data_IF_180958984188
#
_entry.id   IF_180958984188
#
_cell.length_a   1.000
_cell.length_b   1.000
_cell.length_c   1.000
_cell.angle_alpha   90.00
_cell.angle_beta   90.00
_cell.angle_gamma   90.00
#
_symmetry.space_group_name_H-M   'P 1'
#
loop_
_entity.id
_entity.type
_entity.pdbx_description
1 polymer ?
#
# COMPACT_ATOMS: atom_id res chain seq x y z
N UNK A 1 -5.63 52.97 13.10
CA UNK A 1 -5.82 52.07 11.58
C UNK A 1 -5.13 50.96 11.84
N UNK A 2 -5.50 49.88 13.30
CA UNK A 2 -5.11 48.78 13.04
C UNK A 2 -6.09 48.18 12.91
N UNK A 3 -6.47 47.48 12.00
CA UNK A 3 -7.69 46.49 11.56
C UNK A 3 -7.34 45.36 12.44
N UNK A 4 -8.23 44.91 13.48
CA UNK A 4 -8.00 43.74 14.21
C UNK A 4 -8.52 42.28 13.00
N UNK A 5 -7.23 41.81 12.45
CA UNK A 5 -7.97 40.96 11.22
C UNK A 5 -8.67 39.78 12.39
N UNK A 6 -10.12 39.69 12.09
CA UNK A 6 -10.96 38.46 12.69
C UNK A 6 -10.11 37.38 13.13
N UNK A 7 -9.96 36.14 13.67
CA UNK A 7 -9.35 35.28 13.70
C UNK A 7 -10.95 34.57 13.51
N UNK A 8 -11.55 34.55 12.49
CA UNK A 8 -12.40 34.02 12.10
C UNK A 8 -12.05 32.54 12.01
N UNK A 9 -12.82 31.60 13.14
CA UNK A 9 -13.02 30.44 13.02
C UNK A 9 -12.54 29.45 12.17
N UNK A 10 -10.90 28.87 11.73
CA UNK A 10 -10.82 27.64 11.03
C UNK A 10 -11.85 26.86 10.75
N UNK A 11 -12.25 27.13 9.47
CA UNK A 11 -13.33 26.31 9.04
C UNK A 11 -13.87 25.41 10.11
N UNK A 12 -14.92 24.96 10.29
CA UNK A 12 -15.58 23.60 11.08
C UNK A 12 -15.46 22.88 9.49
N UNK A 13 -14.81 21.90 9.13
CA UNK A 13 -15.55 21.33 7.92
C UNK A 13 -16.67 20.33 7.93
N UNK A 14 -17.72 20.46 7.01
CA UNK A 14 -18.25 20.66 7.02
C UNK A 14 -18.78 19.22 7.73
N UNK A 15 -19.56 19.46 8.89
CA UNK A 15 -20.22 18.01 9.77
C UNK A 15 -20.47 16.77 8.55
N UNK A 16 -19.37 15.92 9.06
CA UNK A 16 -19.56 14.50 7.95
C UNK A 16 -20.97 13.93 8.95
N UNK A 17 -21.85 13.43 8.08
CA UNK A 17 -23.05 12.82 9.20
C UNK A 17 -21.80 11.72 9.72
N UNK A 18 -22.46 11.34 11.32
CA UNK A 18 -21.70 10.65 12.05
C UNK A 18 -21.16 9.18 11.47
N UNK A 19 -21.69 8.29 10.50
CA UNK A 19 -21.55 7.44 9.63
C UNK A 19 -19.99 7.25 8.62
N UNK A 20 -20.05 8.88 7.92
CA UNK A 20 -18.94 9.10 7.09
C UNK A 20 -17.56 9.18 7.44
N UNK A 21 -17.63 9.65 8.87
CA UNK A 21 -17.03 10.20 9.91
C UNK A 21 -15.97 8.87 10.35
N UNK A 22 -16.85 7.76 11.22
CA UNK A 22 -16.80 6.34 11.29
C UNK A 22 -16.24 5.36 10.35
N UNK A 23 -16.89 5.89 9.08
CA UNK A 23 -16.14 4.80 8.18
C UNK A 23 -14.56 5.87 7.17
N UNK A 24 -14.30 7.04 7.56
CA UNK A 24 -13.08 7.56 7.06
C UNK A 24 -12.01 6.91 8.22
N UNK A 25 -12.29 7.12 9.79
CA UNK A 25 -11.12 6.59 10.63
C UNK A 25 -11.08 5.45 10.67
N UNK A 26 -11.72 4.48 10.54
CA UNK A 26 -11.99 3.14 10.24
C UNK A 26 -10.56 2.34 8.95
N UNK A 27 -10.75 3.41 7.76
CA UNK A 27 -10.14 3.35 6.62
C UNK A 27 -8.55 4.01 7.58
N UNK A 28 -8.65 4.92 7.93
CA UNK A 28 -7.49 5.13 7.94
C UNK A 28 -6.92 4.62 9.20
N UNK A 29 -7.34 4.00 9.60
CA UNK A 29 -6.69 3.20 11.03
C UNK A 29 -6.03 2.01 10.77
N UNK A 30 -6.94 1.09 9.85
CA UNK A 30 -6.95 0.01 8.92
C UNK A 30 -5.78 0.13 8.11
N UNK A 31 -5.60 1.64 7.72
CA UNK A 31 -4.59 2.14 6.60
C UNK A 31 -3.33 1.98 7.49
N UNK A 32 -2.92 2.78 8.26
CA UNK A 32 -2.17 3.07 9.41
C UNK A 32 -1.47 1.55 10.02
N UNK A 33 -2.61 0.53 10.69
CA UNK A 33 -2.16 -0.34 10.93
C UNK A 33 -1.25 -1.40 9.49
N UNK A 34 -1.40 -1.47 8.07
CA UNK A 34 -1.25 -2.49 7.45
C UNK A 34 0.49 -1.90 7.01
N UNK A 35 0.11 -0.22 6.81
CA UNK A 35 1.72 0.36 6.17
C UNK A 35 2.58 0.29 7.79
N UNK A 36 2.38 0.09 8.68
CA UNK A 36 3.32 0.09 9.65
C UNK A 36 4.06 -1.31 9.74
N UNK A 37 3.02 -2.06 9.60
CA UNK A 37 3.18 -4.03 9.75
C UNK A 37 3.88 -4.06 8.29
N UNK A 38 3.71 -3.26 7.16
CA UNK A 38 4.70 -3.23 6.11
C UNK A 38 6.69 -2.83 6.02
N UNK A 39 6.34 -1.82 6.73
CA UNK A 39 7.39 -1.19 7.31
C UNK A 39 8.18 -1.83 8.27
N UNK A 40 7.51 -2.61 9.17
CA UNK A 40 8.21 -3.53 10.42
C UNK A 40 8.76 -4.70 9.03
N UNK A 41 8.00 -4.90 8.10
CA UNK A 41 7.91 -6.45 7.62
C UNK A 41 9.11 -6.35 6.55
N UNK A 42 9.55 -5.20 6.59
CA UNK A 42 10.83 -4.99 5.31
C UNK A 42 12.29 -4.40 6.09
N UNK A 43 11.78 -4.02 7.18
CA UNK A 43 13.09 -4.24 8.18
C UNK A 43 13.55 -5.26 8.94
N UNK A 44 12.50 -6.24 9.14
CA UNK A 44 12.83 -7.35 10.29
C UNK A 44 12.79 -8.68 9.21
N UNK A 45 12.32 -8.85 7.87
CA UNK A 45 12.45 -10.04 7.48
C UNK A 45 13.50 -9.94 6.58
N UNK A 46 14.17 -11.84 6.49
CA UNK A 46 15.16 -11.83 6.06
C UNK A 46 15.69 -11.63 4.70
N UNK A 47 14.72 -12.17 3.59
CA UNK A 47 14.62 -12.35 2.36
C UNK A 47 13.74 -11.51 1.55
N UNK A 48 14.62 -11.18 0.66
CA UNK A 48 13.66 -9.98 -0.84
C UNK A 48 12.13 -10.56 -0.96
N UNK A 49 12.19 -11.97 -1.07
CA UNK A 49 10.86 -12.01 -1.76
C UNK A 49 9.66 -12.19 -0.44
N UNK A 50 10.10 -12.22 1.25
CA UNK A 50 9.58 -11.89 2.25
C UNK A 50 9.26 -10.53 2.48
N UNK A 51 9.92 -9.91 2.31
CA UNK A 51 10.14 -8.46 2.30
C UNK A 51 8.44 -7.90 1.02
N UNK A 52 9.55 -8.68 0.06
CA UNK A 52 8.46 -8.28 -0.93
C UNK A 52 7.03 -8.54 -0.94
N UNK A 53 6.65 -9.70 0.03
CA UNK A 53 4.83 -10.41 0.51
C UNK A 53 4.90 -9.58 1.38
N UNK A 54 5.59 -9.41 2.08
CA UNK A 54 5.02 -8.13 3.08
C UNK A 54 4.51 -6.40 2.74
N UNK A 55 5.48 -5.83 1.72
CA UNK A 55 5.06 -4.82 1.51
C UNK A 55 3.96 -4.45 -0.02
N UNK A 56 4.28 -5.85 -0.44
CA UNK A 56 2.96 -6.05 -1.68
C UNK A 56 1.70 -6.05 -0.84
N UNK A 57 1.16 -6.21 0.36
CA UNK A 57 0.22 -6.62 1.40
C UNK A 57 -0.25 -5.28 1.65
N UNK A 58 0.67 -4.28 2.13
CA UNK A 58 1.15 -3.29 2.63
C UNK A 58 0.17 -2.23 2.14
N UNK A 59 1.05 -2.10 0.89
CA UNK A 59 0.69 -1.02 -0.31
C UNK A 59 -0.88 -1.39 -0.93
N UNK A 60 -1.30 -2.68 -0.90
CA UNK A 60 -2.68 -3.11 -1.72
C UNK A 60 -3.87 -2.61 -0.74
N UNK A 61 -3.51 -3.26 0.45
CA UNK A 61 -4.41 -2.71 2.12
C UNK A 61 -3.91 -1.35 2.47
N UNK A 62 -3.48 -1.02 3.04
CA UNK A 62 -3.06 -0.25 3.32
C UNK A 62 -2.79 1.18 2.68
N UNK A 63 -2.25 1.28 1.89
CA UNK A 63 -2.36 2.43 0.97
C UNK A 63 -3.48 2.73 0.39
N UNK A 64 -4.10 1.80 -0.34
CA UNK A 64 -5.73 1.34 -0.68
C UNK A 64 -6.48 1.94 0.21
N UNK A 65 -6.79 1.69 1.25
CA UNK A 65 -7.51 2.15 2.72
C UNK A 65 -7.20 3.43 2.92
N UNK A 66 -6.14 3.82 3.02
CA UNK A 66 -5.97 5.49 3.13
C UNK A 66 -6.75 6.41 1.87
N UNK A 67 -6.47 5.99 0.54
CA UNK A 67 -7.22 6.51 -0.10
C UNK A 67 -9.02 6.10 -0.52
N UNK A 68 -9.44 5.18 -0.10
CA UNK A 68 -10.69 4.81 -0.19
C UNK A 68 -11.52 5.81 1.21
N UNK A 69 -10.84 6.06 1.79
CA UNK A 69 -10.80 7.19 3.12
C UNK A 69 -10.90 8.51 2.87
N UNK A 70 -10.35 8.71 1.35
CA UNK A 70 -10.33 9.90 0.46
C UNK A 70 -11.54 10.41 -0.23
N UNK A 71 -12.28 8.69 -0.59
CA UNK A 71 -13.33 8.73 -1.42
C UNK A 71 -14.31 8.81 -0.40
N UNK A 72 -14.59 7.99 0.79
CA UNK A 72 -15.66 8.19 2.11
C UNK A 72 -15.51 10.23 2.37
N UNK A 73 -14.60 10.81 2.35
CA UNK A 73 -13.95 11.79 3.10
C UNK A 73 -15.13 13.04 1.61
N UNK A 74 -14.16 13.02 0.56
CA UNK A 74 -14.72 14.12 -0.37
C UNK A 74 -15.71 13.61 -1.19
N UNK A 75 -16.72 12.44 -1.27
CA UNK A 75 -17.77 11.50 -2.44
C UNK A 75 -17.34 11.58 -3.25
N UNK A 76 -18.16 11.84 -4.41
CA UNK A 76 -18.15 11.37 -5.85
C UNK A 76 -17.47 12.34 -6.56
N UNK A 77 -17.17 13.82 -6.35
CA UNK A 77 -16.85 14.57 -6.21
C UNK A 77 -15.26 14.83 -7.27
N UNK A 78 -14.89 15.34 -7.54
CA UNK A 78 -13.38 15.56 -8.51
C UNK A 78 -12.09 15.08 -7.69
N UNK A 79 -11.98 15.02 -6.22
CA UNK A 79 -10.85 15.01 -5.37
C UNK A 79 -11.05 13.44 -4.91
N UNK A 80 -12.97 12.67 -4.75
CA UNK A 80 -12.95 11.24 -5.13
C UNK A 80 -12.26 10.37 -5.72
N UNK A 81 -12.53 11.17 -7.44
CA UNK A 81 -12.37 10.28 -8.55
C UNK A 81 -10.78 10.14 -8.48
N UNK A 82 -10.24 11.47 -8.02
CA UNK A 82 -8.69 11.25 -7.86
C UNK A 82 -8.02 10.12 -7.06
N UNK A 83 -8.47 9.84 -5.87
CA UNK A 83 -8.50 9.19 -4.48
C UNK A 83 -8.71 7.32 -5.23
N UNK A 84 -10.03 7.43 -6.19
CA UNK A 84 -10.35 6.11 -6.34
C UNK A 84 -9.41 5.44 -7.45
N UNK A 85 -9.01 6.46 -8.74
CA UNK A 85 -7.79 6.52 -10.04
C UNK A 85 -6.87 5.53 -9.13
N UNK A 86 -6.46 6.73 -7.60
CA UNK A 86 -5.11 6.29 -7.34
C UNK A 86 -5.12 4.85 -6.32
N UNK A 87 -6.08 4.43 -5.97
CA UNK A 87 -6.42 3.20 -5.92
C UNK A 87 -6.07 2.32 -7.03
N UNK A 88 -6.86 2.69 -7.96
CA UNK A 88 -6.66 1.44 -9.22
C UNK A 88 -5.11 1.93 -9.40
N UNK A 89 -4.68 2.49 -9.63
CA UNK A 89 -3.08 2.71 -10.26
C UNK A 89 -2.23 1.89 -9.40
N UNK A 90 -2.61 1.85 -7.70
CA UNK A 90 -2.04 1.06 -7.21
C UNK A 90 -1.70 -0.57 -6.94
N UNK A 91 -3.45 -0.70 -7.29
CA UNK A 91 -3.82 -2.12 -7.36
C UNK A 91 -2.96 -2.86 -8.65
N UNK A 92 -2.63 -1.79 -9.64
CA UNK A 92 -2.01 -2.43 -10.51
C UNK A 92 -0.42 -2.46 -10.74
N UNK A 93 0.37 -1.10 -10.23
CA UNK A 93 1.62 -0.56 -10.03
C UNK A 93 2.51 -1.73 -9.01
N UNK A 94 1.43 -1.92 -7.86
CA UNK A 94 1.96 -2.55 -6.97
C UNK A 94 2.28 -4.31 -6.95
N UNK A 95 1.46 -5.15 -7.37
CA UNK A 95 2.04 -6.62 -8.39
C UNK A 95 2.99 -6.34 -9.12
N UNK A 96 3.07 -5.59 -9.87
CA UNK A 96 3.86 -5.52 -11.06
C UNK A 96 5.25 -4.94 -10.89
N UNK A 97 5.31 -4.13 -10.13
CA UNK A 97 6.59 -3.99 -9.20
C UNK A 97 7.62 -5.21 -8.54
N UNK A 98 6.81 -5.85 -7.26
CA UNK A 98 6.96 -6.90 -6.51
C UNK A 98 7.24 -7.75 -7.45
N UNK A 99 6.52 -7.97 -8.64
CA UNK A 99 6.96 -8.98 -9.63
C UNK A 99 8.25 -9.19 -10.61
N UNK A 100 7.99 -7.85 -11.20
CA UNK A 100 9.40 -7.30 -11.80
C UNK A 100 10.87 -7.31 -10.33
N UNK A 101 10.57 -7.44 -9.24
CA UNK A 101 11.72 -7.45 -8.02
C UNK A 101 11.91 -8.49 -8.13
N UNK A 102 10.84 -9.26 -7.96
CA UNK A 102 11.24 -10.93 -7.53
C UNK A 102 11.73 -11.67 -8.61
N UNK A 103 11.33 -11.54 -10.02
CA UNK A 103 12.34 -12.07 -11.58
C UNK A 103 13.83 -11.24 -11.28
N UNK A 104 13.79 -9.94 -10.70
CA UNK A 104 15.29 -9.60 -11.25
C UNK A 104 16.22 -10.27 -9.57
N UNK A 105 15.60 -10.56 -8.77
CA UNK A 105 16.15 -11.64 -7.51
C UNK A 105 16.52 -12.83 -7.78
N UNK A 106 15.41 -13.33 -8.57
CA UNK A 106 15.82 -14.65 -9.13
C UNK A 106 16.78 -14.89 -10.21
N UNK A 107 16.92 -13.75 -11.19
CA UNK A 107 18.05 -13.75 -12.08
C UNK A 107 19.44 -13.51 -11.26
N UNK A 108 19.34 -12.65 -10.47
CA UNK A 108 20.79 -12.16 -9.79
C UNK A 108 21.20 -13.92 -9.00
N UNK A 109 20.20 -14.68 -9.03
CA UNK A 109 20.65 -16.21 -8.11
C UNK A 109 20.33 -15.92 -6.64
N UNK A 110 19.50 -14.67 -6.39
CA UNK A 110 19.34 -14.93 -4.83
C UNK A 110 18.59 -15.91 -4.20
N UNK A 111 18.88 -16.94 -3.34
CA UNK A 111 18.15 -18.08 -2.85
C UNK A 111 16.56 -17.58 -2.28
N UNK A 112 15.79 -18.66 -2.45
CA UNK A 112 14.57 -18.14 -2.20
C UNK A 112 13.78 -18.24 -0.47
N UNK A 113 15.28 -19.59 -0.04
CA UNK A 113 15.31 -20.00 1.20
C UNK A 113 16.75 -20.57 1.36
N UNK A 114 17.47 -20.96 2.44
CA UNK A 114 18.41 -21.92 2.49
C UNK A 114 18.04 -23.11 2.33
N UNK A 115 18.77 -23.56 1.27
CA UNK A 115 18.46 -24.91 1.05
C UNK A 115 17.10 -25.12 -0.05
N UNK A 116 16.28 -24.49 -0.63
CA UNK A 116 15.32 -24.29 -1.48
C UNK A 116 15.68 -23.55 -2.42
N UNK A 117 16.05 -24.33 -3.55
CA UNK A 117 16.24 -23.95 -5.07
C UNK A 117 14.97 -24.44 -5.73
N UNK A 118 14.70 -23.17 -6.86
CA UNK A 118 12.97 -23.02 -7.88
C UNK A 118 13.83 -24.42 -8.66
N UNK A 119 12.41 -25.07 -8.59
CA UNK A 119 12.64 -26.78 -9.79
C UNK A 119 13.12 -25.50 -10.92
N UNK A 120 14.01 -26.37 -11.54
CA UNK A 120 14.54 -26.00 -12.69
C UNK A 120 14.82 -27.15 -13.41
N UNK A 121 15.26 -27.41 -14.63
CA UNK A 121 15.49 -28.67 -15.40
C UNK A 121 16.82 -29.29 -14.71
N UNK A 122 16.55 -30.66 -14.04
CA UNK A 122 17.83 -31.03 -13.17
C UNK A 122 18.59 -31.11 -14.23
N UNK A 123 19.85 -30.98 -14.16
CA UNK A 123 21.06 -31.21 -14.44
C UNK A 123 21.83 -32.51 -14.85
N UNK A 124 20.87 -33.56 -13.99
CA UNK A 124 20.33 -34.75 -14.52
C UNK A 124 19.92 -35.50 -15.66
N UNK A 125 18.83 -34.69 -16.04
CA UNK A 125 17.76 -34.57 -16.93
C UNK A 125 18.57 -34.21 -17.94
N UNK A 126 19.78 -33.93 -18.31
CA UNK A 126 20.49 -33.84 -19.54
C UNK A 126 21.26 -34.75 -19.90
N UNK A 127 21.72 -35.35 -19.45
CA UNK A 127 22.60 -37.45 -19.68
C UNK A 127 21.32 -38.51 -20.08
N UNK A 128 19.62 -38.34 -20.40
CA UNK A 128 18.75 -39.35 -21.17
C UNK A 128 18.45 -39.03 -22.27
#
# INVERSE_FOLDING_TARGET
>A
MTGLVPLAAEGAAPALGPVRSALVVLFVVVGAVFLTAGTVGIIRLPNVYNRMHATSKATTLGAASVALAGVARFGPGDEGLTALVTVLFLFLTAPTGAHMISRAAQRMGVPFLDGVTWPGPDPSDEDD
#
